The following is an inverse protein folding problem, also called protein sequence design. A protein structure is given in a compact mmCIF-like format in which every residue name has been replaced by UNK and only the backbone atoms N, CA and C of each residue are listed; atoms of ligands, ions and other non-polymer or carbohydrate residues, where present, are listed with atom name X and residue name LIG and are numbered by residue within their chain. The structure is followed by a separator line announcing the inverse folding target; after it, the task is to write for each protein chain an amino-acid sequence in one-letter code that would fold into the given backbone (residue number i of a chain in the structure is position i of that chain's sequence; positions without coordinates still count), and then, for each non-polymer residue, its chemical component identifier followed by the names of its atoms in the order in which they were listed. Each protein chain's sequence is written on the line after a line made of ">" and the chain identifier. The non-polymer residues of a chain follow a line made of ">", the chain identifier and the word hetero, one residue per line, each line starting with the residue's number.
data_IF_621265838698
#
_entry.id   IF_621265838698
#
_cell.length_a   1.000
_cell.length_b   1.000
_cell.length_c   1.000
_cell.angle_alpha   90.00
_cell.angle_beta   90.00
_cell.angle_gamma   90.00
#
_symmetry.space_group_name_H-M   'P 1'
#
loop_
_entity.id
_entity.type
_entity.pdbx_description
1 polymer ?
#
# COMPACT_ATOMS: atom_id res chain seq x y z
N UNK A 1 -13.94 26.45 -24.90
CA UNK A 1 -13.78 26.58 -26.37
C UNK A 1 -14.33 25.06 -26.44
N UNK A 2 -14.87 25.10 -28.18
CA UNK A 2 -15.07 23.94 -29.08
C UNK A 2 -13.41 23.33 -29.18
N UNK A 3 -13.35 21.73 -29.43
CA UNK A 3 -12.22 21.59 -29.84
C UNK A 3 -12.15 21.14 -31.04
N UNK A 4 -11.08 21.64 -32.00
CA UNK A 4 -10.80 21.59 -33.57
C UNK A 4 -10.88 20.18 -33.43
N UNK A 5 -11.16 19.22 -34.58
CA UNK A 5 -10.50 18.28 -35.32
C UNK A 5 -9.93 17.64 -36.06
N UNK A 6 -8.97 16.78 -36.03
CA UNK A 6 -7.55 17.33 -36.58
C UNK A 6 -7.75 17.47 -38.00
N UNK A 7 -9.09 17.52 -39.10
CA UNK A 7 -9.22 17.63 -40.51
C UNK A 7 -9.24 19.29 -40.44
N UNK A 8 -9.71 20.17 -38.95
CA UNK A 8 -9.79 21.46 -38.94
C UNK A 8 -8.40 22.10 -38.86
N UNK A 9 -7.77 21.32 -37.92
CA UNK A 9 -6.01 21.60 -37.76
C UNK A 9 -5.54 21.99 -38.69
N UNK A 10 -5.61 20.90 -39.60
CA UNK A 10 -5.16 20.56 -40.63
C UNK A 10 -5.54 21.40 -41.93
N UNK A 11 -6.25 22.35 -42.29
CA UNK A 11 -6.76 23.16 -42.75
C UNK A 11 -6.63 24.51 -42.40
N UNK A 12 -6.10 25.08 -41.17
CA UNK A 12 -5.24 26.13 -40.67
C UNK A 12 -4.05 25.64 -40.62
N UNK A 13 -3.49 24.64 -40.74
CA UNK A 13 -1.82 24.75 -40.85
C UNK A 13 -1.39 25.00 -42.63
N UNK A 14 -2.10 24.40 -43.24
CA UNK A 14 -1.76 24.45 -44.55
C UNK A 14 -2.10 25.66 -45.47
N UNK A 15 -3.52 26.67 -44.89
CA UNK A 15 -3.44 28.05 -44.92
C UNK A 15 -2.93 29.09 -44.92
N UNK A 16 -1.93 28.52 -43.63
CA UNK A 16 -0.66 29.27 -43.47
C UNK A 16 0.35 28.97 -43.91
N UNK A 17 0.99 27.81 -44.52
CA UNK A 17 2.09 27.40 -45.04
C UNK A 17 2.16 27.57 -46.81
N UNK A 18 0.81 27.56 -47.08
CA UNK A 18 0.73 27.96 -48.48
C UNK A 18 0.84 29.23 -48.88
N UNK A 19 1.05 30.21 -47.67
CA UNK A 19 1.03 31.73 -47.59
C UNK A 19 -0.03 32.12 -48.06
N UNK A 20 -1.30 31.52 -47.98
CA UNK A 20 -2.59 31.75 -48.52
C UNK A 20 -3.43 32.87 -47.40
N UNK A 21 -3.30 33.00 -46.19
CA UNK A 21 -3.41 33.57 -44.93
C UNK A 21 -2.30 34.18 -43.83
N UNK A 22 -2.08 35.43 -43.49
CA UNK A 22 -1.60 35.44 -42.36
C UNK A 22 -1.86 34.99 -41.22
N UNK A 23 -0.65 34.45 -40.30
CA UNK A 23 -1.04 33.87 -39.29
C UNK A 23 -2.29 34.14 -38.11
N UNK A 24 -1.73 35.65 -38.21
CA UNK A 24 -2.91 36.12 -37.35
C UNK A 24 -4.73 36.17 -37.55
N UNK A 25 -4.74 36.16 -39.26
CA UNK A 25 -6.15 36.27 -39.90
C UNK A 25 -6.53 34.63 -39.60
N UNK A 26 -5.70 33.52 -39.91
CA UNK A 26 -6.06 31.97 -39.26
C UNK A 26 -6.57 31.94 -37.99
N UNK A 27 -6.01 32.35 -37.31
CA UNK A 27 -5.72 32.55 -35.92
C UNK A 27 -7.03 32.53 -35.25
N UNK A 28 -7.89 34.02 -36.31
CA UNK A 28 -8.89 34.95 -35.96
C UNK A 28 -9.67 33.96 -36.10
N UNK A 29 -9.87 33.24 -37.77
CA UNK A 29 -10.67 32.45 -38.30
C UNK A 29 -11.39 30.82 -37.83
N UNK A 30 -10.63 30.41 -36.58
CA UNK A 30 -10.05 29.39 -36.24
C UNK A 30 -10.19 29.28 -35.27
N UNK A 31 -10.21 30.50 -33.97
CA UNK A 31 -10.72 30.32 -33.02
C UNK A 31 -9.33 30.06 -31.91
N UNK A 32 -8.03 30.09 -32.41
CA UNK A 32 -7.18 29.80 -31.92
C UNK A 32 -5.75 30.76 -31.71
N UNK A 33 -5.24 29.70 -30.16
CA UNK A 33 -3.86 31.29 -29.48
C UNK A 33 -2.99 30.81 -30.93
N UNK A 34 -2.09 31.87 -31.65
CA UNK A 34 -1.15 31.71 -31.91
C UNK A 34 0.39 30.95 -31.70
N UNK A 35 -0.09 30.73 -30.18
CA UNK A 35 1.14 29.76 -29.95
C UNK A 35 0.35 28.33 -30.06
N UNK A 36 -0.84 28.06 -30.04
CA UNK A 36 -1.30 26.83 -30.33
C UNK A 36 -1.00 26.16 -32.30
N UNK A 37 -1.64 27.07 -32.65
CA UNK A 37 -1.14 27.64 -34.06
C UNK A 37 -0.06 27.13 -34.70
N UNK A 38 1.21 27.53 -33.95
CA UNK A 38 2.69 27.48 -34.22
C UNK A 38 2.81 26.10 -34.27
N UNK A 39 2.72 25.67 -32.72
CA UNK A 39 2.89 24.13 -32.31
C UNK A 39 2.34 23.04 -33.26
N UNK A 40 1.36 23.70 -33.82
CA UNK A 40 0.54 22.59 -35.18
C UNK A 40 1.60 22.44 -36.53
N UNK A 41 1.66 23.73 -36.69
CA UNK A 41 2.99 24.19 -37.94
C UNK A 41 3.92 23.27 -37.64
N UNK A 42 4.65 23.58 -36.16
CA UNK A 42 5.68 22.71 -35.88
C UNK A 42 5.61 21.30 -35.93
N UNK A 43 4.46 20.38 -35.60
CA UNK A 43 4.39 19.39 -36.00
C UNK A 43 3.90 18.97 -37.21
N UNK A 44 3.24 19.19 -38.16
CA UNK A 44 2.78 18.53 -39.32
C UNK A 44 4.31 19.38 -39.62
N UNK A 45 5.16 20.11 -40.14
CA UNK A 45 6.66 20.30 -40.48
C UNK A 45 7.73 18.59 -40.03
N UNK A 46 7.61 18.41 -39.03
CA UNK A 46 8.37 17.16 -38.32
C UNK A 46 7.57 16.00 -38.66
N UNK A 47 6.17 15.62 -39.30
CA UNK A 47 5.78 14.91 -39.52
C UNK A 47 4.42 15.26 -40.34
N UNK A 48 4.35 15.28 -41.92
CA UNK A 48 3.41 15.90 -42.31
C UNK A 48 2.44 14.26 -42.84
N UNK A 49 1.58 14.05 -41.70
CA UNK A 49 0.46 13.54 -41.83
C UNK A 49 -0.78 14.40 -41.10
N UNK A 50 -1.70 14.36 -41.11
CA UNK A 50 -3.17 14.30 -40.57
C UNK A 50 -2.83 13.88 -38.54
N UNK A 51 -2.46 13.15 -39.04
CA UNK A 51 -2.60 12.02 -37.46
C UNK A 51 -1.59 12.69 -36.65
N UNK A 52 -0.42 13.26 -37.36
CA UNK A 52 0.57 14.57 -36.35
C UNK A 52 -0.19 15.11 -35.60
N UNK A 53 -1.27 15.72 -36.04
CA UNK A 53 -2.52 16.61 -35.55
C UNK A 53 -3.42 16.40 -34.28
N UNK A 54 -3.38 15.02 -34.49
CA UNK A 54 -4.45 14.24 -33.39
C UNK A 54 -4.16 15.03 -32.20
N UNK A 55 -4.85 14.76 -31.27
CA UNK A 55 -4.83 14.71 -30.05
C UNK A 55 -3.82 13.99 -29.09
N UNK A 56 -2.52 14.02 -28.96
CA UNK A 56 -1.52 13.10 -28.46
C UNK A 56 -1.85 12.78 -27.09
N UNK A 57 -3.00 13.79 -26.39
CA UNK A 57 -2.90 13.16 -24.85
C UNK A 57 -3.93 11.80 -24.76
N UNK A 58 -3.68 10.81 -24.23
CA UNK A 58 -4.08 9.61 -23.84
C UNK A 58 -4.79 9.62 -23.08
N UNK A 59 -6.08 9.22 -22.95
CA UNK A 59 -7.12 9.38 -21.97
C UNK A 59 -8.11 8.34 -21.78
N UNK A 60 -8.97 7.93 -20.93
CA UNK A 60 -9.51 6.75 -20.38
C UNK A 60 -8.93 5.72 -20.38
N UNK A 61 -9.26 4.45 -21.14
CA UNK A 61 -8.58 2.95 -20.85
C UNK A 61 -6.72 3.14 -21.12
N UNK A 62 -6.83 3.81 -22.01
CA UNK A 62 -4.67 4.28 -22.32
C UNK A 62 -4.53 5.15 -21.71
N UNK A 63 -4.94 5.86 -20.93
CA UNK A 63 -4.19 6.49 -19.84
C UNK A 63 -3.47 5.55 -18.97
N UNK A 64 -2.12 6.30 -18.39
CA UNK A 64 -0.81 5.69 -17.87
C UNK A 64 -1.26 5.23 -16.62
N UNK A 65 -1.82 6.80 -16.08
CA UNK A 65 -2.33 6.55 -15.03
C UNK A 65 -3.33 6.15 -14.27
N UNK A 66 -3.98 5.34 -15.51
CA UNK A 66 -5.08 4.15 -15.44
C UNK A 66 -5.20 3.30 -14.20
N UNK A 67 -6.39 3.31 -13.56
CA UNK A 67 -6.49 1.92 -12.32
C UNK A 67 -6.50 0.88 -13.01
N UNK A 68 -5.60 -0.19 -12.58
CA UNK A 68 -5.59 -1.61 -12.94
C UNK A 68 -7.26 -2.09 -12.96
N UNK A 69 -7.84 -2.87 -13.90
CA UNK A 69 -8.62 -3.92 -13.78
C UNK A 69 -9.35 -4.51 -12.53
N UNK A 70 -8.13 -5.40 -11.68
CA UNK A 70 -7.86 -5.69 -10.84
C UNK A 70 -8.17 -4.70 -9.36
N UNK A 71 -8.20 -3.98 -9.23
CA UNK A 71 -8.30 -2.60 -8.30
C UNK A 71 -9.53 -2.08 -8.85
N UNK A 72 -10.10 -1.86 -9.44
CA UNK A 72 -11.05 -1.30 -10.05
C UNK A 72 -12.34 -2.05 -9.68
N UNK A 73 -11.90 -3.75 -9.74
CA UNK A 73 -12.88 -4.49 -9.32
C UNK A 73 -12.97 -4.90 -7.88
N UNK A 74 -11.64 -4.90 -7.44
CA UNK A 74 -11.62 -4.75 -5.57
C UNK A 74 -12.54 -3.98 -5.07
N UNK A 75 -12.48 -2.57 -6.06
CA UNK A 75 -12.80 -1.76 -4.98
C UNK A 75 -14.52 -1.83 -4.93
N UNK A 76 -15.20 -2.65 -6.34
CA UNK A 76 -16.70 -2.50 -6.11
C UNK A 76 -16.82 -3.74 -5.31
N UNK A 77 -16.24 -4.30 -5.28
CA UNK A 77 -16.61 -6.15 -4.16
C UNK A 77 -16.50 -5.74 -2.91
N UNK A 78 -15.83 -5.06 -2.63
CA UNK A 78 -16.12 -3.99 -1.34
C UNK A 78 -17.09 -3.34 -0.91
N UNK A 79 -17.94 -2.71 -2.18
CA UNK A 79 -19.22 -1.81 -1.66
C UNK A 79 -19.76 -3.01 -1.98
N UNK A 80 -20.03 -4.16 -2.85
CA UNK A 80 -21.11 -5.27 -2.74
C UNK A 80 -21.09 -5.90 -1.03
N UNK A 81 -19.85 -6.09 -1.01
CA UNK A 81 -19.68 -6.65 0.49
C UNK A 81 -20.46 -5.66 1.84
N UNK A 82 -19.51 -4.40 1.72
CA UNK A 82 -20.32 -3.21 2.73
C UNK A 82 -20.42 -2.19 2.28
N UNK A 83 -21.56 -2.37 1.44
CA UNK A 83 -22.15 -0.87 1.03
C UNK A 83 -22.57 0.36 1.90
N UNK A 84 -22.52 0.23 3.10
CA UNK A 84 -22.59 1.32 4.12
C UNK A 84 -21.02 1.88 4.85
N UNK A 85 -19.74 1.37 4.04
CA UNK A 85 -18.30 1.75 4.10
C UNK A 85 -17.90 2.88 3.51
N UNK A 86 -17.64 4.02 4.39
CA UNK A 86 -16.75 5.46 3.77
C UNK A 86 -15.52 4.67 2.77
N UNK A 87 -15.40 6.56 2.24
CA UNK A 87 -14.14 6.41 0.82
C UNK A 87 -13.31 6.09 1.46
N UNK A 88 -12.68 6.04 3.09
CA UNK A 88 -11.66 5.59 3.89
C UNK A 88 -11.72 4.37 4.22
N UNK A 89 -12.86 4.02 4.61
CA UNK A 89 -12.89 2.43 4.89
C UNK A 89 -12.89 1.39 3.51
N UNK A 90 -13.47 1.85 3.00
CA UNK A 90 -12.81 1.14 1.30
C UNK A 90 -11.65 1.24 0.74
N UNK A 91 -10.66 2.53 0.94
CA UNK A 91 -9.10 2.57 0.71
C UNK A 91 -8.37 1.76 1.49
N UNK A 92 -8.52 1.64 2.94
CA UNK A 92 -8.06 0.82 4.25
C UNK A 92 -7.93 -0.79 3.40
N UNK A 93 -9.28 -0.96 3.27
CA UNK A 93 -9.02 -2.19 3.16
C UNK A 93 -8.63 -2.37 1.55
N UNK A 94 -8.78 -2.27 0.54
CA UNK A 94 -7.98 -1.82 -0.85
C UNK A 94 -6.36 -1.92 -0.15
N UNK A 95 -5.45 -0.86 0.24
CA UNK A 95 -4.51 -1.06 0.25
C UNK A 95 -3.79 -2.35 1.90
N UNK A 96 -4.83 -2.64 2.59
CA UNK A 96 -4.42 -4.47 3.49
C UNK A 96 -4.44 -5.19 2.37
N UNK A 97 -5.33 -4.98 1.18
CA UNK A 97 -4.96 -6.26 0.43
C UNK A 97 -4.10 -6.18 -0.74
N UNK A 98 -2.67 -5.13 -0.61
CA UNK A 98 -1.55 -4.83 -1.12
C UNK A 98 -1.23 -4.00 -2.16
N UNK A 99 -2.56 -3.50 -2.69
CA UNK A 99 -2.94 -2.34 -3.66
C UNK A 99 -2.79 -1.14 -3.15
N UNK A 100 -1.61 -0.31 -3.45
CA UNK A 100 -1.79 0.93 -2.71
C UNK A 100 -2.39 2.04 -3.99
N UNK A 101 -3.03 2.95 -3.46
CA UNK A 101 -4.06 3.61 -4.02
C UNK A 101 -4.42 4.61 -3.13
N UNK A 102 -4.70 5.89 -3.98
CA UNK A 102 -4.99 7.34 -3.55
C UNK A 102 -6.87 7.33 -3.30
N UNK A 103 -6.38 8.06 -1.86
CA UNK A 103 -8.62 8.31 -1.68
C UNK A 103 -9.26 8.69 -3.46
N UNK A 104 -8.86 9.79 -3.96
CA UNK A 104 -9.04 10.27 -5.23
C UNK A 104 -9.29 8.91 -6.48
N UNK A 105 -8.58 8.02 -6.40
CA UNK A 105 -8.36 6.44 -7.14
C UNK A 105 -10.30 6.07 -6.81
N UNK A 106 -10.16 5.65 -5.73
CA UNK A 106 -11.36 4.71 -5.29
C UNK A 106 -12.46 6.03 -5.15
N UNK A 107 -12.54 7.36 -5.12
CA UNK A 107 -13.69 7.91 -5.77
C UNK A 107 -14.07 7.98 -7.06
N UNK A 108 -13.02 8.39 -7.76
CA UNK A 108 -12.97 7.95 -9.32
C UNK A 108 -13.47 6.72 -9.93
N UNK A 109 -13.37 5.58 -9.20
CA UNK A 109 -13.95 4.86 -9.50
C UNK A 109 -15.45 4.55 -9.01
N UNK A 110 -15.52 4.92 -7.75
CA UNK A 110 -17.35 5.15 -7.73
C UNK A 110 -18.16 5.78 -8.12
N UNK A 111 -17.15 7.16 -8.84
CA UNK A 111 -18.23 7.99 -9.49
C UNK A 111 -18.64 7.52 -11.22
N UNK A 112 -17.52 7.14 -11.10
CA UNK A 112 -17.19 5.92 -12.68
C UNK A 112 -19.09 5.13 -13.11
N UNK A 113 -18.82 4.81 -11.21
CA UNK A 113 -20.16 3.58 -11.51
C UNK A 113 -21.64 3.99 -10.81
N UNK A 114 -21.46 5.31 -10.64
CA UNK A 114 -22.32 6.57 -9.76
C UNK A 114 -22.80 5.82 -8.55
N UNK A 115 -22.00 5.55 -7.79
CA UNK A 115 -21.57 4.70 -6.41
C UNK A 115 -21.36 5.71 -5.44
N UNK A 116 -21.07 6.84 -6.02
CA UNK A 116 -20.47 8.13 -4.69
C UNK A 116 -21.50 7.99 -3.38
N UNK A 117 -22.94 7.92 -3.36
CA UNK A 117 -23.97 7.82 -1.77
C UNK A 117 -23.96 6.53 -1.67
N UNK A 118 -23.98 6.66 -0.10
CA UNK A 118 -23.97 5.15 0.70
C UNK A 118 -25.55 4.04 0.14
N UNK A 119 -26.42 5.33 -0.54
CA UNK A 119 -28.00 4.74 -0.92
C UNK A 119 -27.44 4.04 -2.33
N UNK A 120 -26.75 4.76 -3.19
CA UNK A 120 -26.37 4.16 -4.26
C UNK A 120 -25.99 2.57 -4.58
N UNK A 121 -24.79 2.48 -2.97
CA UNK A 121 -23.76 1.46 -3.13
C UNK A 121 -24.91 0.53 -2.74
N UNK A 122 -26.06 0.75 -1.60
CA UNK A 122 -26.88 -0.18 -0.85
C UNK A 122 -27.63 -0.65 -2.65
N UNK A 123 -27.76 0.36 -3.47
CA UNK A 123 -29.14 -0.71 -4.28
C UNK A 123 -27.93 -1.23 -5.24
N UNK A 124 -26.78 -0.58 -5.71
CA UNK A 124 -26.08 -1.17 -6.09
C UNK A 124 -25.79 -2.59 -5.68
N UNK A 125 -24.99 -2.54 -3.99
CA UNK A 125 -25.42 -3.73 -4.02
C UNK A 125 -26.67 -5.05 -3.97
N UNK A 126 -27.24 -4.42 -3.11
CA UNK A 126 -28.65 -5.85 -3.76
C UNK A 126 -28.92 -6.09 -4.97
N UNK A 127 -28.89 -5.37 -6.66
CA UNK A 127 -29.63 -5.23 -7.65
C UNK A 127 -28.02 -5.96 -8.78
N UNK A 128 -27.07 -5.85 -7.89
CA UNK A 128 -25.74 -6.63 -8.04
C UNK A 128 -25.52 -8.13 -8.35
N UNK A 129 -25.67 -8.82 -9.83
CA UNK A 129 -25.97 -10.10 -10.08
C UNK A 129 -25.46 -11.05 -8.80
N UNK A 130 -24.18 -10.81 -8.42
CA UNK A 130 -22.95 -11.60 -7.76
C UNK A 130 -22.89 -10.93 -5.89
N UNK A 131 -22.58 -11.45 -5.38
CA UNK A 131 -22.37 -11.34 -3.84
C UNK A 131 -21.00 -10.54 -3.67
N UNK A 132 -20.00 -10.65 -5.08
CA UNK A 132 -18.69 -10.77 -5.09
C UNK A 132 -18.43 -10.58 -6.77
N UNK A 133 -17.74 -9.91 -7.86
CA UNK A 133 -17.44 -10.09 -8.73
C UNK A 133 -16.54 -10.97 -8.92
N UNK A 134 -15.77 -11.63 -8.02
CA UNK A 134 -14.94 -13.03 -8.26
C UNK A 134 -16.08 -14.19 -7.44
N UNK A 135 -16.85 -14.12 -6.79
CA UNK A 135 -17.75 -14.69 -6.89
C UNK A 135 -18.40 -16.01 -7.87
N UNK A 136 -18.41 -16.93 -7.97
CA UNK A 136 -19.50 -17.64 -8.50
C UNK A 136 -20.88 -18.10 -7.97
N UNK A 137 -20.96 -17.54 -7.05
CA UNK A 137 -22.44 -17.10 -6.16
C UNK A 137 -23.36 -16.37 -6.78
N UNK A 138 -24.79 -16.35 -7.18
CA UNK A 138 -25.60 -15.20 -7.03
C UNK A 138 -26.29 -14.82 -6.27
N UNK A 139 -26.47 -13.45 -6.20
CA UNK A 139 -27.06 -13.10 -4.54
C UNK A 139 -28.21 -13.13 -4.72
N UNK A 140 -28.86 -13.97 -3.51
CA UNK A 140 -30.53 -13.92 -3.40
C UNK A 140 -31.28 -12.82 -3.48
N UNK A 141 -30.98 -11.75 -3.73
CA UNK A 141 -32.29 -10.73 -3.87
C UNK A 141 -31.79 -10.61 -5.62
N UNK A 142 -30.93 -10.81 -5.96
CA UNK A 142 -30.83 -11.14 -7.89
C UNK A 142 -31.63 -12.27 -8.04
N UNK A 143 -31.32 -13.74 -7.39
CA UNK A 143 -32.41 -14.71 -7.81
C UNK A 143 -33.63 -14.78 -7.98
N UNK A 144 -33.89 -13.53 -7.05
CA UNK A 144 -35.73 -13.31 -6.32
C UNK A 144 -36.13 -12.48 -7.57
N UNK A 145 -35.08 -11.36 -7.76
CA UNK A 145 -35.59 -10.45 -9.22
C UNK A 145 -35.44 -11.03 -10.17
N UNK A 146 -34.85 -11.96 -11.01
CA UNK A 146 -35.05 -12.87 -11.95
C UNK A 146 -36.49 -14.04 -12.08
N UNK A 147 -36.61 -14.27 -11.05
CA UNK A 147 -37.76 -15.04 -10.54
C UNK A 147 -39.13 -14.25 -11.41
N UNK A 148 -39.05 -12.97 -10.43
CA UNK A 148 -40.25 -11.58 -10.47
C UNK A 148 -39.91 -10.91 -11.90
N UNK A 149 -38.69 -10.95 -12.86
CA UNK A 149 -38.87 -10.83 -14.30
C UNK A 149 -39.54 -11.71 -14.87
N UNK A 150 -39.79 -13.18 -14.89
CA UNK A 150 -40.59 -14.14 -15.16
C UNK A 150 -42.20 -14.23 -15.31
N UNK A 151 -42.56 -13.40 -13.68
CA UNK A 151 -43.33 -13.41 -12.84
C UNK A 151 -44.30 -11.98 -13.98
N UNK A 152 -43.51 -10.66 -13.92
CA UNK A 152 -43.97 -10.15 -13.93
C UNK A 152 -44.32 -9.60 -15.70
N UNK A 153 -43.51 -10.10 -16.86
CA UNK A 153 -42.38 -9.77 -18.00
C UNK A 153 -43.48 -10.96 -18.79
N UNK A 154 -44.42 -11.71 -18.41
CA UNK A 154 -44.30 -12.96 -19.66
C UNK A 154 -43.35 -13.39 -20.79
N UNK A 155 -41.96 -13.57 -19.91
CA UNK A 155 -40.97 -13.80 -20.85
C UNK A 155 -40.78 -15.21 -20.72
N UNK A 156 -40.40 -15.61 -22.02
CA UNK A 156 -40.05 -17.51 -21.78
C UNK A 156 -38.62 -17.48 -21.13
N UNK A 157 -38.88 -18.60 -20.26
CA UNK A 157 -38.04 -19.16 -19.14
C UNK A 157 -37.06 -18.99 -19.95
N UNK A 158 -36.37 -19.97 -21.39
CA UNK A 158 -35.43 -20.24 -22.15
C UNK A 158 -34.30 -18.84 -22.63
N UNK A 159 -35.52 -17.43 -22.73
CA UNK A 159 -34.77 -16.18 -22.69
C UNK A 159 -34.17 -15.63 -21.55
N UNK A 160 -34.68 -15.54 -20.16
CA UNK A 160 -34.55 -15.25 -18.57
C UNK A 160 -33.23 -16.49 -18.66
N UNK A 161 -33.40 -17.48 -18.78
CA UNK A 161 -32.30 -18.59 -18.51
C UNK A 161 -30.63 -17.99 -19.68
N UNK A 162 -31.00 -17.53 -20.79
CA UNK A 162 -29.78 -16.95 -21.63
C UNK A 162 -29.42 -15.90 -21.36
N UNK A 163 -30.16 -14.90 -21.20
CA UNK A 163 -30.07 -13.54 -20.42
C UNK A 163 -28.89 -13.62 -19.09
N UNK A 164 -29.80 -14.43 -18.27
CA UNK A 164 -28.84 -14.61 -16.40
C UNK A 164 -28.03 -15.55 -16.66
N UNK A 165 -27.31 -16.41 -18.28
CA UNK A 165 -26.27 -18.10 -18.08
C UNK A 165 -26.85 -18.77 -16.88
N UNK A 166 -28.01 -19.04 -16.78
CA UNK A 166 -28.38 -19.82 -15.95
C UNK A 166 -29.29 -21.22 -16.32
N UNK A 167 -28.83 -22.43 -15.99
CA UNK A 167 -29.58 -23.82 -16.66
C UNK A 167 -31.36 -23.71 -16.05
N UNK A 168 -31.84 -24.23 -17.41
CA UNK A 168 -33.15 -24.18 -16.74
C UNK A 168 -33.27 -24.81 -15.44
N UNK A 169 -32.89 -26.01 -15.27
CA UNK A 169 -33.23 -26.67 -13.73
C UNK A 169 -32.81 -25.54 -12.38
N UNK A 170 -31.77 -24.94 -12.81
CA UNK A 170 -32.01 -23.56 -11.65
C UNK A 170 -33.01 -22.89 -11.50
N UNK A 171 -33.13 -22.42 -12.48
CA UNK A 171 -34.30 -21.61 -12.56
C UNK A 171 -35.03 -22.17 -11.66
N UNK A 172 -35.58 -22.88 -12.60
CA UNK A 172 -36.96 -23.78 -11.79
C UNK A 172 -37.03 -24.16 -10.33
N UNK A 173 -35.59 -24.36 -9.76
CA UNK A 173 -35.30 -24.83 -8.37
C UNK A 173 -35.90 -23.26 -7.47
N UNK A 174 -35.60 -22.28 -8.39
CA UNK A 174 -35.52 -21.06 -8.32
C UNK A 174 -37.14 -20.54 -7.74
N UNK A 175 -37.64 -21.11 -8.66
CA UNK A 175 -39.43 -20.50 -8.66
C UNK A 175 -39.86 -21.46 -7.88
N UNK A 176 -39.76 -22.72 -7.58
CA UNK A 176 -40.16 -23.86 -6.47
C UNK A 176 -39.81 -23.03 -5.25
N UNK A 177 -38.74 -22.02 -4.94
CA UNK A 177 -38.32 -21.67 -3.44
C UNK A 177 -39.09 -20.61 -2.98
N UNK A 178 -38.98 -19.44 -4.50
CA UNK A 178 -40.21 -18.21 -4.51
C UNK A 178 -41.50 -18.94 -4.14
N UNK A 179 -41.93 -19.53 -4.84
CA UNK A 179 -43.33 -20.10 -4.44
C UNK A 179 -43.88 -20.74 -3.28
N UNK A 180 -42.89 -21.12 -2.36
CA UNK A 180 -43.26 -21.79 -1.11
C UNK A 180 -43.04 -20.60 -0.13
N UNK A 181 -41.61 -19.83 -0.31
CA UNK A 181 -41.51 -18.57 0.18
C UNK A 181 -42.76 -17.71 0.55
N UNK A 182 -43.26 -17.82 -1.19
CA UNK A 182 -44.43 -16.75 -0.85
C UNK A 182 -45.62 -17.04 -0.35
N UNK A 183 -46.24 -18.21 -0.34
CA UNK A 183 -46.96 -18.99 0.48
C UNK A 183 -46.91 -18.96 1.98
N UNK A 184 -45.97 -19.15 2.31
CA UNK A 184 -45.37 -19.16 3.67
C UNK A 184 -45.48 -17.67 3.65
N UNK A 185 -45.17 -16.62 3.26
CA UNK A 185 -45.13 -15.17 3.71
C UNK A 185 -46.87 -14.11 3.63
N UNK A 186 -47.65 -15.20 2.87
CA UNK A 186 -49.32 -15.00 2.60
C UNK A 186 -50.06 -15.43 3.78
N UNK A 187 -49.71 -16.26 4.15
CA UNK A 187 -50.30 -17.24 5.53
C UNK A 187 -49.95 -16.24 6.65
N UNK A 188 -48.87 -15.25 7.25
CA UNK A 188 -48.63 -14.62 7.53
C UNK A 188 -48.63 -12.94 7.50
N UNK A 189 -49.45 -12.48 8.58
CA UNK A 189 -50.02 -10.68 7.93
C UNK A 189 -49.11 -10.21 8.54
N UNK A 190 -48.06 -10.12 7.64
CA UNK A 190 -46.63 -9.35 7.28
C UNK A 190 -46.66 -8.23 6.46
N UNK A 191 -46.30 -7.19 6.89
CA UNK A 191 -45.95 -5.79 6.36
C UNK A 191 -45.55 -5.90 5.09
N UNK A 192 -45.95 -5.31 3.79
CA UNK A 192 -45.20 -5.62 2.35
C UNK A 192 -43.39 -6.15 2.22
N UNK A 193 -42.87 -4.52 3.19
CA UNK A 193 -41.00 -5.09 2.90
C UNK A 193 -40.79 -6.27 3.91
N UNK A 194 -42.00 -6.23 4.74
CA UNK A 194 -41.46 -8.18 5.63
C UNK A 194 -41.50 -9.41 4.82
N UNK A 195 -42.44 -9.42 3.61
CA UNK A 195 -42.55 -10.22 2.83
C UNK A 195 -41.35 -10.43 1.99
N UNK A 196 -41.30 -9.56 0.98
CA UNK A 196 -40.01 -9.00 0.43
C UNK A 196 -38.58 -9.79 1.47
N UNK A 197 -38.07 -9.38 2.15
CA UNK A 197 -37.24 -9.74 3.29
C UNK A 197 -37.51 -11.18 3.18
N UNK A 198 -38.08 -11.41 3.74
CA UNK A 198 -38.05 -13.52 3.93
C UNK A 198 -38.43 -13.68 2.42
N UNK A 199 -38.53 -13.38 1.32
CA UNK A 199 -38.78 -14.18 0.30
C UNK A 199 -37.14 -14.13 -0.01
N UNK A 200 -36.72 -12.95 0.11
CA UNK A 200 -34.87 -12.80 -0.20
C UNK A 200 -34.38 -14.15 0.89
N UNK A 201 -34.08 -14.12 2.05
CA UNK A 201 -34.10 -14.95 3.15
C UNK A 201 -33.72 -16.67 2.81
N UNK A 202 -35.17 -17.09 2.10
CA UNK A 202 -35.41 -18.34 1.42
C UNK A 202 -34.45 -18.77 0.88
N UNK A 203 -33.87 -17.77 -0.10
CA UNK A 203 -32.75 -18.00 -1.36
C UNK A 203 -31.48 -17.93 -0.60
N UNK A 204 -31.22 -17.75 0.59
CA UNK A 204 -29.95 -17.87 1.59
C UNK A 204 -29.55 -19.66 1.88
N UNK A 205 -28.10 -19.99 1.22
CA UNK A 205 -27.81 -21.18 1.09
C UNK A 205 -28.55 -21.82 2.70
N UNK A 206 -29.07 -22.55 2.89
CA UNK A 206 -29.55 -23.49 3.63
C UNK A 206 -28.05 -24.39 4.40
N UNK A 207 -27.26 -24.78 3.91
CA UNK A 207 -26.09 -25.68 3.94
C UNK A 207 -24.76 -24.77 4.99
N UNK A 208 -24.91 -24.92 6.00
CA UNK A 208 -24.07 -24.03 7.08
C UNK A 208 -22.54 -24.57 7.22
N UNK A 209 -21.43 -24.21 6.38
CA UNK A 209 -20.41 -24.43 6.29
C UNK A 209 -19.37 -23.71 7.81
N UNK A 210 -18.09 -24.66 8.00
CA UNK A 210 -17.28 -23.83 8.69
C UNK A 210 -17.67 -24.85 10.36
N UNK A 211 -17.54 -23.24 10.79
CA UNK A 211 -18.24 -23.42 12.28
C UNK A 211 -19.69 -23.30 12.53
N UNK A 212 -20.37 -23.65 11.99
CA UNK A 212 -21.57 -24.09 12.06
C UNK A 212 -22.17 -25.45 11.04
N UNK A 213 -21.07 -26.41 10.61
CA UNK A 213 -21.49 -27.17 10.19
C UNK A 213 -21.97 -28.59 11.47
N UNK A 214 -23.12 -28.81 11.35
CA UNK A 214 -22.89 -30.56 12.59
C UNK A 214 -21.78 -31.12 12.50
N UNK A 215 -20.67 -31.38 11.52
CA UNK A 215 -19.76 -32.22 12.07
C UNK A 215 -18.88 -31.85 12.29
N UNK A 216 -18.31 -30.79 12.49
CA UNK A 216 -17.53 -29.32 12.93
C UNK A 216 -16.99 -29.82 14.61
N UNK A 217 -16.26 -30.28 14.81
CA UNK A 217 -14.99 -30.36 16.05
C UNK A 217 -15.87 -29.65 17.48
N UNK A 218 -16.38 -30.22 17.60
CA UNK A 218 -17.14 -29.49 19.36
C UNK A 218 -15.73 -29.00 20.20
N UNK A 219 -15.73 -27.72 21.18
CA UNK A 219 -14.84 -27.64 22.37
C UNK A 219 -14.35 -28.64 22.91
N UNK A 220 -15.57 -29.63 23.43
CA UNK A 220 -15.13 -31.11 24.37
C UNK A 220 -14.00 -31.27 23.79
N UNK A 221 -14.26 -31.93 22.06
CA UNK A 221 -13.71 -33.07 21.99
C UNK A 221 -12.31 -32.54 21.54
N UNK A 222 -12.41 -31.11 20.73
CA UNK A 222 -10.84 -30.23 20.54
C UNK A 222 -9.93 -31.01 22.08
N UNK A 223 -10.71 -29.95 23.17
CA UNK A 223 -9.49 -30.35 23.96
C UNK A 223 -9.43 -32.02 24.69
N UNK A 224 -9.84 -32.55 24.60
CA UNK A 224 -9.75 -34.13 24.64
C UNK A 224 -8.18 -34.80 23.45
N UNK A 225 -8.35 -34.12 22.11
CA UNK A 225 -7.07 -34.31 21.08
C UNK A 225 -5.94 -33.37 22.27
N UNK A 226 -6.61 -31.73 22.33
CA UNK A 226 -4.83 -31.48 22.78
C UNK A 226 -4.62 -31.96 24.40
N UNK A 227 -5.52 -32.80 25.16
CA UNK A 227 -4.65 -33.38 26.13
C UNK A 227 -4.10 -34.43 26.22
N UNK A 228 -4.53 -35.51 25.04
CA UNK A 228 -3.52 -36.36 24.25
C UNK A 228 -2.37 -36.25 23.92
N UNK A 229 -2.13 -34.41 23.24
CA UNK A 229 -0.84 -34.16 22.59
C UNK A 229 -0.09 -33.56 23.96
N UNK A 230 -0.27 -32.92 24.81
CA UNK A 230 0.12 -32.57 26.00
C UNK A 230 0.28 -33.42 26.79
N UNK A 231 -0.11 -34.90 27.05
CA UNK A 231 0.27 -36.03 27.99
C UNK A 231 1.71 -36.52 26.81
N UNK A 232 1.78 -36.44 25.55
CA UNK A 232 2.67 -37.47 24.64
C UNK A 232 2.62 -36.65 23.46
N UNK A 233 4.02 -35.24 23.29
CA UNK A 233 3.90 -34.75 22.16
C UNK A 233 4.48 -35.82 20.85
N UNK A 234 4.59 -36.71 21.21
CA UNK A 234 5.93 -37.81 19.88
C UNK A 234 4.96 -38.35 19.57
N UNK A 235 3.76 -38.55 19.80
CA UNK A 235 2.71 -39.39 19.40
C UNK A 235 2.46 -38.76 17.83
N UNK A 236 2.46 -40.00 17.18
CA UNK A 236 2.01 -39.78 15.68
C UNK A 236 0.48 -39.84 15.53
N UNK A 237 -0.17 -39.06 14.49
CA UNK A 237 -1.53 -38.62 14.19
C UNK A 237 -2.38 -40.02 14.55
N UNK A 238 -1.71 -40.98 13.90
CA UNK A 238 -2.72 -42.20 14.24
C UNK A 238 -2.85 -42.63 15.47
N UNK A 239 -1.23 -42.77 16.11
CA UNK A 239 -1.33 -43.23 17.88
C UNK A 239 -2.28 -42.21 18.37
N UNK A 240 -2.04 -40.64 18.36
CA UNK A 240 -3.22 -39.85 18.66
C UNK A 240 -4.96 -40.27 18.45
N UNK A 241 -5.35 -40.36 17.43
CA UNK A 241 -6.34 -40.63 17.31
C UNK A 241 -6.87 -42.32 18.44
N UNK A 242 -5.92 -43.22 18.01
CA UNK A 242 -5.95 -44.81 18.66
C UNK A 242 -6.20 -44.03 20.46
N UNK A 243 -5.30 -43.28 21.10
CA UNK A 243 -5.31 -42.39 21.94
C UNK A 243 -6.36 -41.89 22.85
N UNK A 244 -7.44 -41.28 21.82
CA UNK A 244 -8.85 -40.64 21.95
C UNK A 244 -10.23 -41.84 23.02
N UNK A 245 -11.11 -41.26 23.55
CA UNK A 245 -11.80 -42.00 24.14
C UNK A 245 -12.79 -42.93 23.01
N UNK A 246 -13.32 -43.65 23.54
CA UNK A 246 -14.21 -44.44 22.48
C UNK A 246 -15.78 -44.09 23.17
N UNK A 247 -16.85 -44.15 22.52
CA UNK A 247 -17.65 -44.06 23.05
C UNK A 247 -18.70 -44.96 21.79
N UNK A 248 -19.17 -45.85 22.61
CA UNK A 248 -20.00 -47.10 21.57
C UNK A 248 -18.83 -47.97 21.07
N UNK A 249 -17.50 -48.26 21.37
CA UNK A 249 -16.95 -49.10 20.34
C UNK A 249 -16.17 -47.98 18.86
N UNK A 250 -16.59 -46.62 19.02
CA UNK A 250 -16.28 -45.85 17.98
C UNK A 250 -15.33 -45.00 18.33
N UNK A 251 -14.27 -44.20 18.15
CA UNK A 251 -13.56 -43.22 18.95
C UNK A 251 -14.18 -41.72 18.21
N UNK A 252 -14.32 -40.78 19.50
CA UNK A 252 -14.67 -39.79 19.10
C UNK A 252 -15.12 -38.53 17.72
N UNK A 253 -14.01 -38.62 17.41
CA UNK A 253 -13.01 -38.37 15.89
C UNK A 253 -12.85 -39.29 15.05
N UNK A 254 -13.01 -39.45 14.14
CA UNK A 254 -12.11 -39.74 13.01
C UNK A 254 -10.77 -39.70 12.73
N UNK A 255 -10.16 -40.45 12.28
CA UNK A 255 -8.63 -40.17 12.06
C UNK A 255 -8.46 -38.39 11.21
N UNK A 256 -9.29 -38.85 9.75
CA UNK A 256 -8.75 -37.19 9.37
C UNK A 256 -9.31 -35.76 10.21
N UNK A 257 -10.64 -36.26 11.08
CA UNK A 257 -10.13 -35.15 11.80
C UNK A 257 -9.67 -34.77 12.50
N UNK A 258 -9.11 -35.52 13.22
CA UNK A 258 -7.88 -35.18 14.39
C UNK A 258 -6.74 -34.82 13.34
N UNK A 259 -6.36 -35.27 11.84
CA UNK A 259 -5.13 -34.80 10.93
C UNK A 259 -5.16 -33.20 11.03
N UNK A 260 -7.08 -33.28 10.36
CA UNK A 260 -7.23 -31.56 10.60
C UNK A 260 -7.03 -30.54 11.44
N UNK A 261 -7.42 -30.92 12.46
CA UNK A 261 -7.59 -30.24 13.82
C UNK A 261 -6.10 -29.47 14.34
N UNK A 262 -5.16 -30.46 13.99
CA UNK A 262 -3.72 -30.41 14.10
C UNK A 262 -3.34 -29.87 13.16
N UNK A 263 -3.60 -29.63 12.27
CA UNK A 263 -3.07 -28.88 10.62
C UNK A 263 -3.31 -27.50 11.24
N UNK A 264 -4.79 -27.27 11.36
CA UNK A 264 -5.15 -26.11 11.58
C UNK A 264 -5.00 -25.23 13.00
N UNK A 265 -4.47 -25.85 14.15
CA UNK A 265 -3.96 -25.73 15.24
C UNK A 265 -2.34 -25.42 15.16
N UNK A 266 -1.74 -25.45 13.99
CA UNK A 266 -0.50 -25.36 13.71
C UNK A 266 0.21 -26.21 14.58
N UNK A 267 -0.23 -27.39 14.75
CA UNK A 267 0.58 -28.22 15.64
C UNK A 267 0.97 -29.72 14.59
N UNK A 268 1.60 -29.43 14.01
CA UNK A 268 1.50 -30.78 12.71
C UNK A 268 2.78 -31.46 12.85
N UNK A 269 4.04 -30.26 13.44
CA UNK A 269 5.42 -30.96 13.94
C UNK A 269 5.35 -31.64 15.20
N UNK A 270 6.38 -32.09 15.26
CA UNK A 270 6.95 -32.60 16.90
C UNK A 270 7.55 -31.34 17.14
N UNK A 271 8.41 -30.47 16.76
CA UNK A 271 8.96 -29.43 17.63
C UNK A 271 7.55 -28.36 18.21
N UNK A 272 6.61 -28.06 16.78
CA UNK A 272 5.52 -27.11 17.26
C UNK A 272 4.55 -27.50 18.40
N UNK A 273 4.61 -28.87 18.69
CA UNK A 273 3.51 -29.86 19.65
C UNK A 273 4.72 -29.52 21.03
N UNK A 274 6.16 -30.06 21.17
CA UNK A 274 6.53 -29.68 22.33
C UNK A 274 6.44 -28.20 22.80
N UNK A 275 6.77 -27.11 21.92
CA UNK A 275 6.49 -25.80 22.48
C UNK A 275 5.34 -25.45 23.00
N UNK A 276 4.72 -26.22 22.29
CA UNK A 276 3.17 -26.07 22.86
C UNK A 276 3.08 -26.22 24.45
N UNK A 277 3.46 -27.79 24.21
CA UNK A 277 3.28 -28.36 25.50
C UNK A 277 4.23 -27.86 26.58
N UNK A 278 5.59 -27.15 26.37
CA UNK A 278 5.92 -26.74 27.45
C UNK A 278 5.46 -25.31 28.16
N UNK A 279 3.91 -24.92 27.67
CA UNK A 279 3.63 -24.02 27.68
C UNK A 279 4.12 -23.34 26.83
N UNK A 280 3.98 -22.29 25.89
CA UNK A 280 4.39 -20.88 25.45
C UNK A 280 4.67 -20.22 27.01
N UNK A 281 5.97 -20.33 27.66
CA UNK A 281 6.22 -18.98 28.55
C UNK A 281 6.02 -17.86 27.52
N UNK A 282 4.82 -17.52 28.14
CA UNK A 282 4.23 -15.98 27.33
C UNK A 282 5.35 -15.80 26.51
N UNK A 283 5.06 -15.42 25.21
CA UNK A 283 5.34 -14.47 24.62
C UNK A 283 5.42 -13.19 25.46
N UNK A 284 6.24 -13.06 26.64
CA UNK A 284 7.56 -12.45 25.97
C UNK A 284 7.36 -11.94 24.63
N UNK A 285 7.06 -12.01 24.12
CA UNK A 285 7.33 -10.39 23.61
C UNK A 285 8.33 -9.90 24.66
N UNK A 286 9.56 -10.24 24.12
CA UNK A 286 10.26 -9.30 23.34
C UNK A 286 9.19 -8.18 23.13
N UNK A 287 9.42 -7.31 24.23
CA UNK A 287 8.20 -6.26 23.64
C UNK A 287 9.28 -5.16 23.01
N UNK A 288 8.90 -5.50 21.52
CA UNK A 288 9.74 -4.96 20.86
C UNK A 288 9.67 -3.13 20.99
N UNK A 289 10.77 -2.95 21.96
CA UNK A 289 10.01 -1.64 22.69
C UNK A 289 9.29 -0.92 22.12
N UNK A 290 7.68 -0.92 22.29
CA UNK A 290 7.04 -0.27 21.12
C UNK A 290 7.64 0.58 20.49
N UNK A 291 8.24 1.00 19.48
CA UNK A 291 9.46 1.97 19.07
C UNK A 291 8.92 3.41 19.49
N UNK A 292 9.62 3.41 20.94
CA UNK A 292 9.47 4.73 21.60
C UNK A 292 9.60 5.67 20.57
N UNK A 293 8.81 6.30 19.78
CA UNK A 293 9.09 7.09 18.41
C UNK A 293 10.32 7.76 18.80
N UNK A 294 11.21 7.48 18.53
CA UNK A 294 12.90 7.51 18.85
C UNK A 294 12.36 9.46 18.65
N UNK A 295 12.45 10.04 19.40
CA UNK A 295 12.12 11.40 19.15
C UNK A 295 12.90 11.91 18.05
N UNK A 296 12.04 12.25 16.36
CA UNK A 296 12.99 11.89 15.63
C UNK A 296 14.21 12.96 15.84
N UNK A 297 15.18 12.16 15.95
CA UNK A 297 16.47 13.07 16.25
C UNK A 297 16.83 14.29 15.33
N UNK A 298 16.90 15.12 15.93
CA UNK A 298 16.45 16.50 14.78
C UNK A 298 17.54 16.29 14.11
N UNK A 299 17.81 15.93 12.86
CA UNK A 299 18.83 15.91 11.97
C UNK A 299 19.68 16.74 12.06
N UNK A 300 20.91 17.45 12.97
CA UNK A 300 21.44 17.85 12.75
C UNK A 300 22.05 18.79 11.50
N UNK A 301 22.10 19.84 11.09
CA UNK A 301 22.41 20.42 10.01
C UNK A 301 23.47 19.72 10.02
N UNK A 302 24.70 19.35 10.53
CA UNK A 302 25.77 18.13 10.42
C UNK A 302 25.54 17.13 9.59
N UNK A 303 24.79 16.38 10.15
CA UNK A 303 24.40 15.39 9.05
C UNK A 303 23.92 15.27 7.63
N UNK A 304 22.94 16.48 7.18
CA UNK A 304 23.19 17.18 5.86
C UNK A 304 24.45 17.71 5.29
N UNK A 305 25.12 17.67 6.03
CA UNK A 305 26.27 18.11 4.88
C UNK A 305 26.97 17.05 5.16
N UNK A 306 27.17 16.01 6.24
CA UNK A 306 28.11 14.53 5.58
C UNK A 306 27.63 13.57 4.41
N UNK A 307 26.07 13.56 4.35
CA UNK A 307 25.51 12.86 3.16
C UNK A 307 25.67 13.51 1.51
N UNK A 308 26.87 12.89 1.46
CA UNK A 308 27.24 13.65 0.07
C UNK A 308 26.23 13.22 -1.40
N UNK A 309 25.57 12.67 -1.51
CA UNK A 309 24.91 12.47 -2.89
C UNK A 309 23.61 12.68 -3.02
N UNK A 310 22.90 13.64 -2.18
CA UNK A 310 21.54 13.84 -1.88
C UNK A 310 20.96 15.30 -2.26
N UNK A 311 21.99 16.07 -1.92
CA UNK A 311 22.01 17.15 -2.12
C UNK A 311 22.87 18.30 -2.89
N UNK A 312 23.73 17.87 -3.36
CA UNK A 312 24.64 18.90 -4.12
C UNK A 312 23.96 19.32 -5.35
N UNK A 313 22.78 20.03 -5.77
CA UNK A 313 22.17 20.50 -7.01
C UNK A 313 22.36 22.34 -6.12
N UNK A 314 21.28 22.24 -4.89
CA UNK A 314 21.14 23.23 -4.23
C UNK A 314 22.01 23.88 -3.40
N UNK A 315 22.94 23.45 -2.89
CA UNK A 315 23.91 24.14 -2.01
C UNK A 315 24.96 24.94 -2.95
N UNK A 316 24.85 24.86 -3.95
CA UNK A 316 26.31 25.53 -4.87
C UNK A 316 25.80 27.35 -4.69
N UNK A 317 24.14 26.92 -5.11
CA UNK A 317 23.51 28.03 -5.77
C UNK A 317 23.52 29.22 -4.52
N UNK A 318 23.39 28.65 -2.95
CA UNK A 318 22.85 29.80 -2.03
C UNK A 318 24.15 30.28 -1.40
N UNK A 319 25.01 29.59 -1.14
CA UNK A 319 26.01 29.96 0.16
C UNK A 319 27.42 30.14 -0.66
N UNK A 320 27.66 31.57 -0.68
CA UNK A 320 29.38 32.23 -0.80
C UNK A 320 30.39 31.27 -0.36
N UNK A 321 30.11 30.52 0.68
CA UNK A 321 31.62 29.48 1.16
C UNK A 321 31.34 28.08 0.29
N UNK A 322 30.62 28.00 -0.29
CA UNK A 322 30.28 26.80 -1.69
C UNK A 322 31.20 26.98 -2.71
N UNK A 323 31.01 28.63 -2.92
CA UNK A 323 31.89 28.83 -4.54
C UNK A 323 33.21 28.84 -4.68
N UNK A 324 34.02 28.87 -3.46
CA UNK A 324 35.80 27.80 -4.06
C UNK A 324 35.82 26.55 -4.53
N UNK A 325 34.66 25.77 -4.28
CA UNK A 325 34.55 24.28 -5.21
C UNK A 325 33.54 24.04 -5.75
N UNK A 326 32.65 25.11 -6.28
CA UNK A 326 31.83 25.21 -7.77
C UNK A 326 32.91 25.95 -9.03
N UNK A 327 33.42 26.88 -8.37
CA UNK A 327 34.53 27.60 -9.62
C UNK A 327 35.20 26.48 -10.60
N UNK A 328 36.41 25.93 -10.07
CA UNK A 328 37.01 24.99 -10.66
C UNK A 328 35.85 23.90 -11.41
N UNK A 329 34.88 23.34 -11.28
CA UNK A 329 34.08 22.75 -11.70
C UNK A 329 33.02 23.79 -13.13
N UNK A 330 33.26 24.48 -12.65
CA UNK A 330 32.11 25.35 -13.42
C UNK A 330 33.33 26.12 -14.82
N UNK A 331 34.43 26.32 -14.79
CA UNK A 331 35.73 26.64 -15.22
C UNK A 331 35.77 25.07 -15.86
N UNK A 332 35.82 24.33 -15.64
CA UNK A 332 36.34 22.94 -16.24
C UNK A 332 35.19 22.31 -16.79
N UNK A 333 34.06 22.64 -16.75
CA UNK A 333 33.08 22.19 -17.29
C UNK A 333 32.81 23.60 -19.09
N UNK A 334 33.08 25.01 -18.68
CA UNK A 334 33.58 25.99 -19.45
C UNK A 334 34.33 25.38 -20.27
N UNK A 335 35.24 25.25 -19.96
CA UNK A 335 36.55 24.91 -20.67
C UNK A 335 36.51 23.98 -21.57
N UNK A 336 36.16 22.64 -21.52
CA UNK A 336 35.21 21.44 -21.68
C UNK A 336 34.44 21.92 -22.59
N UNK A 337 33.47 23.12 -23.03
CA UNK A 337 32.67 23.55 -24.11
C UNK A 337 33.26 24.39 -25.12
N UNK A 338 34.46 24.86 -24.60
CA UNK A 338 35.32 26.31 -25.88
C UNK A 338 36.11 24.86 -26.56
N UNK A 339 35.61 24.04 -27.51
CA UNK A 339 36.09 22.76 -28.24
C UNK A 339 37.16 23.52 -29.00
N UNK A 340 37.93 24.34 -29.19
CA UNK A 340 39.38 24.92 -29.85
C UNK A 340 40.15 25.14 -28.75
N UNK A 341 40.20 24.97 -27.73
CA UNK A 341 41.55 25.21 -26.85
C UNK A 341 42.10 23.85 -25.92
N UNK A 342 41.17 22.83 -25.89
CA UNK A 342 41.22 21.57 -25.21
C UNK A 342 42.08 20.60 -25.32
N UNK A 343 42.43 20.72 -26.81
CA UNK A 343 43.15 20.30 -27.78
C UNK A 343 44.89 20.20 -27.76
N UNK A 344 45.14 21.52 -26.79
CA UNK A 344 46.35 21.72 -26.03
C UNK A 344 46.75 20.38 -25.28
N UNK A 345 47.97 19.62 -25.85
CA UNK A 345 48.13 18.85 -24.53
C UNK A 345 49.21 18.99 -23.28
N UNK A 346 49.53 20.58 -23.57
CA UNK A 346 50.11 21.05 -22.55
C UNK A 346 49.24 21.05 -21.35
N UNK A 347 47.80 21.40 -21.33
CA UNK A 347 46.86 22.37 -20.35
C UNK A 347 45.90 20.75 -20.06
N UNK A 348 45.79 20.02 -20.69
CA UNK A 348 44.74 18.77 -20.68
C UNK A 348 44.95 18.07 -19.85
N UNK A 349 46.61 17.47 -19.75
CA UNK A 349 47.22 16.58 -18.83
C UNK A 349 47.16 16.99 -16.85
N UNK A 350 48.01 18.30 -16.62
CA UNK A 350 47.53 19.26 -15.78
C UNK A 350 46.06 19.00 -14.76
N UNK A 351 44.87 19.53 -16.08
CA UNK A 351 44.07 19.87 -15.77
C UNK A 351 43.19 18.75 -15.15
N UNK A 352 43.65 17.64 -15.71
CA UNK A 352 42.91 15.68 -14.92
C UNK A 352 43.80 15.52 -14.00
N UNK A 353 45.02 15.78 -13.61
CA UNK A 353 45.85 15.44 -12.49
C UNK A 353 45.01 16.24 -11.21
N UNK A 354 45.32 17.91 -12.06
CA UNK A 354 44.48 18.71 -10.82
C UNK A 354 42.72 18.23 -10.40
N UNK A 355 42.61 17.96 -11.26
CA UNK A 355 40.43 17.45 -10.58
C UNK A 355 40.69 16.01 -10.00
N UNK A 356 41.40 14.70 -10.64
CA UNK A 356 41.96 13.96 -9.59
C UNK A 356 42.33 14.39 -8.11
N UNK A 357 43.43 15.07 -8.23
CA UNK A 357 44.07 15.58 -7.18
C UNK A 357 43.29 16.24 -5.68
N UNK A 358 42.43 16.73 -6.23
CA UNK A 358 41.41 17.48 -5.49
C UNK A 358 40.22 16.58 -5.54
N UNK A 359 39.77 15.35 -5.81
CA UNK A 359 38.61 14.28 -5.31
C UNK A 359 39.11 13.62 -4.56
N UNK A 360 40.93 13.23 -4.73
CA UNK A 360 41.57 12.39 -3.65
C UNK A 360 41.71 13.19 -2.79
N UNK A 361 41.96 14.64 -2.21
CA UNK A 361 42.06 15.76 -1.35
C UNK A 361 41.04 15.62 -0.63
N UNK A 362 39.56 16.27 -1.56
CA UNK A 362 38.43 15.72 -0.50
C UNK A 362 37.85 14.40 0.06
N UNK A 363 37.98 13.37 -0.90
CA UNK A 363 37.92 11.99 -0.23
C UNK A 363 38.96 11.64 1.35
N UNK A 364 39.79 12.37 1.31
CA UNK A 364 40.86 12.35 2.35
C UNK A 364 40.60 13.26 3.63
N UNK A 365 39.63 14.31 3.10
CA UNK A 365 39.27 15.57 4.30
C UNK A 365 38.50 14.72 5.31
N UNK A 366 37.79 14.06 5.21
CA UNK A 366 37.32 13.15 6.17
C UNK A 366 38.08 12.67 7.40
N UNK A 367 39.08 11.85 6.84
CA UNK A 367 40.12 11.33 7.91
C UNK A 367 41.08 12.27 8.42
N UNK A 368 41.22 14.09 8.09
CA UNK A 368 41.65 15.06 8.49
C UNK A 368 41.16 15.40 9.48
N UNK A 369 39.94 15.79 9.08
CA UNK A 369 38.67 16.07 10.24
C UNK A 369 38.54 15.58 11.37
N UNK A 370 38.40 14.28 10.91
CA UNK A 370 38.67 13.22 12.58
C UNK A 370 39.61 13.26 13.56
N UNK A 371 40.65 13.74 12.42
CA UNK A 371 42.10 13.38 13.35
C UNK A 371 42.29 15.00 14.08
N UNK A 372 41.54 15.87 13.46
CA UNK A 372 41.83 17.09 14.30
C UNK A 372 40.39 17.41 15.50
N UNK A 373 39.62 16.41 15.07
CA UNK A 373 38.32 16.51 16.15
C UNK A 373 38.91 15.53 16.87
N UNK A 374 39.50 14.86 17.10
CA UNK A 374 40.01 13.39 18.26
C UNK A 374 41.22 14.35 18.94
N UNK A 375 42.20 15.35 18.33
CA UNK A 375 43.05 15.69 19.02
C UNK A 375 42.54 17.20 19.74
N UNK A 376 41.64 17.69 19.17
CA UNK A 376 40.51 19.21 19.84
C UNK A 376 39.93 18.55 21.27
N UNK A 377 39.46 17.55 20.98
CA UNK A 377 38.63 16.67 21.95
C UNK A 377 39.52 16.07 23.31
N UNK A 378 40.84 15.78 22.74
CA UNK A 378 42.14 15.49 23.99
C UNK A 378 42.08 16.78 24.31
N UNK A 379 42.66 17.51 23.94
CA UNK A 379 43.68 18.77 24.39
C UNK A 379 42.36 19.39 24.80
N UNK A 380 41.05 18.92 25.02
CA UNK A 380 39.97 20.20 25.76
C UNK A 380 39.69 18.95 27.23
N UNK A 381 39.66 17.84 27.21
CA UNK A 381 39.69 16.86 28.11
C UNK A 381 40.64 17.02 29.05
N UNK A 382 42.24 16.95 28.56
CA UNK A 382 43.18 17.85 29.58
C UNK A 382 43.01 19.02 29.94
N UNK A 383 42.02 19.83 29.71
CA UNK A 383 41.49 21.26 30.31
C UNK A 383 40.37 21.04 31.13
N UNK A 384 40.00 19.86 31.19
CA UNK A 384 38.95 19.82 32.13
C UNK A 384 39.50 18.85 33.68
N UNK A 385 40.72 18.48 34.00
CA UNK A 385 41.01 18.31 35.20
C UNK A 385 41.27 19.19 36.14
N UNK A 386 41.56 20.37 35.53
CA UNK A 386 42.46 21.36 36.25
C UNK A 386 41.48 23.06 37.52
N UNK A 387 40.43 22.66 36.79
CA UNK A 387 39.61 23.61 37.77
C UNK A 387 38.38 23.76 38.24
N UNK A 388 37.68 23.41 39.37
CA UNK A 388 36.10 23.59 39.88
C UNK A 388 35.01 24.33 38.98
N UNK A 389 34.12 24.09 38.46
CA UNK A 389 32.87 24.66 37.94
C UNK A 389 32.87 26.40 38.49
N UNK A 390 32.87 26.54 37.06
CA UNK A 390 32.01 27.72 36.48
C UNK A 390 32.57 28.17 35.36
N UNK A 391 32.53 28.02 34.30
CA UNK A 391 32.80 28.56 32.89
C UNK A 391 31.41 29.23 31.80
N UNK A 392 31.50 30.14 32.38
CA UNK A 392 30.55 31.22 31.31
C UNK A 392 30.93 31.09 29.89
N UNK A 393 30.76 29.89 29.15
CA UNK A 393 31.32 30.32 27.28
C UNK A 393 30.64 31.60 27.20
N UNK A 394 31.31 32.55 26.37
CA UNK A 394 30.89 33.72 25.92
C UNK A 394 31.34 33.47 24.16
N UNK A 395 29.99 32.78 23.98
CA UNK A 395 29.51 32.24 22.54
C UNK A 395 29.40 33.77 22.06
N UNK A 396 29.83 34.72 21.05
CA UNK A 396 29.53 35.40 19.76
C UNK A 396 28.07 35.46 19.72
N UNK A 397 27.51 36.93 19.72
CA UNK A 397 26.35 36.93 19.65
C UNK A 397 25.60 36.82 18.58
N UNK A 398 26.51 35.89 17.78
CA UNK A 398 25.74 35.61 16.40
C UNK A 398 25.47 34.32 16.32
N UNK A 399 25.87 33.48 17.09
CA UNK A 399 25.56 31.92 17.85
C UNK A 399 24.10 31.88 18.20
N UNK A 400 24.11 32.76 19.70
CA UNK A 400 22.89 33.06 20.14
C UNK A 400 21.55 33.27 19.52
N UNK A 401 21.64 34.05 18.29
CA UNK A 401 20.48 33.80 17.32
C UNK A 401 20.17 32.94 16.68
N UNK A 402 20.92 32.05 16.10
CA UNK A 402 20.91 30.93 15.55
C UNK A 402 20.08 29.30 16.94
N UNK A 403 20.77 29.52 18.05
CA UNK A 403 20.06 28.54 18.90
C UNK A 403 19.51 29.11 19.55
N UNK A 404 17.74 29.35 19.19
CA UNK A 404 16.61 29.12 20.65
C UNK A 404 16.47 27.60 20.67
N UNK A 405 16.69 27.33 21.63
CA UNK A 405 16.07 25.65 22.02
C UNK A 405 16.25 25.91 23.77
N UNK A 406 15.60 25.66 24.56
CA UNK A 406 14.91 25.46 25.92
C UNK A 406 15.87 25.03 26.71
N UNK A 407 16.61 25.39 27.91
CA UNK A 407 17.33 25.07 28.79
C UNK A 407 17.11 23.43 29.37
N UNK A 408 17.94 22.53 28.66
CA UNK A 408 18.14 21.55 29.68
C UNK A 408 18.92 20.38 28.50
N UNK A 409 20.46 20.91 29.00
CA UNK A 409 21.56 20.25 28.86
C UNK A 409 21.91 19.58 29.94
N UNK A 410 21.36 18.16 30.28
CA UNK A 410 22.10 17.58 31.20
C UNK A 410 23.01 16.53 30.53
N UNK A 411 24.16 16.28 31.39
CA UNK A 411 24.98 15.84 30.95
C UNK A 411 25.01 14.60 29.59
N UNK A 412 26.21 15.20 28.97
CA UNK A 412 26.21 13.90 27.60
C UNK A 412 27.64 12.90 27.96
N UNK A 413 26.65 12.32 28.81
CA UNK A 413 27.69 10.73 29.22
C UNK A 413 26.32 9.68 29.05
N UNK A 414 26.42 8.27 28.54
CA UNK A 414 25.57 7.73 29.38
C UNK A 414 26.12 7.24 30.27
N UNK A 415 24.82 7.46 31.49
CA UNK A 415 24.69 7.03 32.89
C UNK A 415 23.94 5.98 32.62
N UNK A 416 24.08 4.58 32.59
CA UNK A 416 22.86 4.06 32.45
C UNK A 416 22.17 4.25 34.16
N UNK A 417 20.79 3.92 33.94
CA UNK A 417 20.18 3.69 35.05
C UNK A 417 19.90 2.40 35.30
N UNK A 418 20.11 2.52 36.62
CA UNK A 418 20.32 1.06 37.08
C UNK A 418 19.28 1.09 38.17
N UNK A 419 18.21 2.27 38.65
CA UNK A 419 17.62 1.59 39.60
C UNK A 419 16.35 1.31 39.83
N UNK A 420 16.20 0.04 38.76
CA UNK A 420 14.99 -0.80 38.26
C UNK A 420 15.01 -2.27 38.18
N UNK A 421 16.63 -2.93 38.34
CA UNK A 421 17.47 -4.04 38.20
C UNK A 421 17.04 -4.37 39.08
N UNK A 422 15.53 -5.20 39.37
CA UNK A 422 16.10 -6.59 40.47
C UNK A 422 16.80 -7.69 40.23
N UNK A 423 17.81 -8.29 40.30
CA UNK A 423 19.31 -9.19 40.14
C UNK A 423 18.39 -10.44 41.32
N UNK A 424 17.58 -11.00 40.43
CA UNK A 424 17.75 -12.30 41.31
C UNK A 424 18.98 -13.51 41.14
N UNK A 425 19.26 -13.53 42.18
CA UNK A 425 20.65 -14.64 42.65
C UNK A 425 19.57 -16.08 42.70
N UNK A 426 19.81 -16.66 41.72
CA UNK A 426 19.17 -18.38 41.80
C UNK A 426 20.81 -19.06 42.18
N UNK A 427 20.85 -19.93 43.73
CA UNK A 427 22.47 -20.47 43.96
C UNK A 427 22.52 -21.54 42.51
N UNK A 428 23.65 -21.83 41.89
CA UNK A 428 24.11 -22.73 40.97
C UNK A 428 23.98 -23.73 42.11
N UNK A 429 23.13 -24.78 41.38
CA UNK A 429 23.15 -26.11 42.33
C UNK A 429 24.59 -26.95 42.33
N UNK A 430 24.76 -27.24 43.10
CA UNK A 430 25.78 -28.37 43.16
C UNK A 430 25.67 -29.68 42.66
N UNK A 431 26.71 -29.85 41.71
CA UNK A 431 26.53 -30.98 40.82
C UNK A 431 27.21 -32.62 41.24
N UNK A 432 25.88 -33.30 42.24
CA UNK A 432 26.44 -34.73 42.44
C UNK A 432 26.45 -35.67 41.27
N UNK A 433 27.99 -36.31 41.39
CA UNK A 433 28.54 -37.56 40.99
C UNK A 433 27.60 -38.83 41.53
#
# INVERSE_FOLDING_TARGET
>A
MQKLSAERRFAAVCAVINKEKKLYQVCKEFEVSRQTLRNWILRYQHSPNISSLANKHVRGYKHHNKLSWYVEKLILDLVIKNPDETLRGILQKVNESGCKISLHGVFNVLRKHELSSCEQRRRFSLNHPLKTLFSKTLSPAYKVGVVEEYLNNKVSVSSICRKNNLSSKTFYKWLSIYREAESAASVSNLSPSEKDSRIVEAFIPRYQKGYFHHKKIDQTKENHILNVIKNNPELSVHKIHAALPTIEGKPIIGHRGVQNFIEKSNLNTLEKRLIWTQGIPDEATEIVPAPIAAPALRRNLLIRIIAPFTTIPKLLAQNPVSWPFAFPVIFFIAYIFEIDKVFRVAVFFPIIALSFGMIFFLYSMKYYISLLMVVWLGANAEKLDDKPHSLKINISNYIKKIIKAPDAIGSLGMVEDISNVELSRKPYGRGYF
#
